data_IF_615226375402
#
_entry.id   IF_615226375402
#
_cell.length_a   1.000
_cell.length_b   1.000
_cell.length_c   1.000
_cell.angle_alpha   90.00
_cell.angle_beta   90.00
_cell.angle_gamma   90.00
#
_symmetry.space_group_name_H-M   'P 1'
#
loop_
_entity.id
_entity.type
_entity.pdbx_description
1 polymer ?
#
# COMPACT_ATOMS: atom_id res chain seq x y z
N UNK A 1 15.48 37.58 -34.83
CA UNK A 1 14.70 37.40 -33.79
C UNK A 1 14.24 35.72 -33.52
N UNK A 2 14.40 35.12 -35.52
CA UNK A 2 13.90 33.50 -35.44
C UNK A 2 15.16 33.15 -34.79
N UNK A 3 16.13 33.30 -34.97
CA UNK A 3 17.31 32.26 -34.37
C UNK A 3 17.35 32.80 -32.82
N UNK A 4 17.36 33.68 -32.04
CA UNK A 4 16.81 33.88 -30.54
C UNK A 4 15.47 32.36 -29.85
N UNK A 5 14.77 32.08 -31.25
CA UNK A 5 13.36 31.28 -30.39
C UNK A 5 14.24 29.94 -30.78
N UNK A 6 14.74 29.57 -32.01
CA UNK A 6 15.49 28.06 -32.05
C UNK A 6 16.64 27.60 -30.94
N UNK A 7 17.58 28.92 -30.66
CA UNK A 7 18.22 28.86 -29.04
C UNK A 7 17.70 28.33 -28.14
N UNK A 8 16.44 28.67 -27.60
CA UNK A 8 16.03 29.35 -26.47
C UNK A 8 15.39 27.32 -26.40
N UNK A 9 14.53 26.87 -27.42
CA UNK A 9 14.23 25.64 -27.79
C UNK A 9 15.27 24.48 -27.86
N UNK A 10 16.31 24.68 -28.19
CA UNK A 10 17.53 23.94 -27.65
C UNK A 10 17.80 24.26 -26.38
N UNK A 11 17.87 25.16 -25.84
CA UNK A 11 18.53 25.18 -24.21
C UNK A 11 17.32 24.57 -23.39
N UNK A 12 16.21 24.36 -23.66
CA UNK A 12 15.03 24.02 -23.30
C UNK A 12 14.84 22.50 -23.09
N UNK A 13 15.44 22.28 -23.97
CA UNK A 13 15.81 20.74 -24.31
C UNK A 13 16.89 19.75 -23.69
N UNK A 14 17.70 20.27 -23.52
CA UNK A 14 19.08 20.10 -23.09
C UNK A 14 18.99 20.21 -21.22
N UNK A 15 18.49 21.22 -20.99
CA UNK A 15 17.98 21.22 -19.02
C UNK A 15 16.67 20.33 -19.15
N UNK A 16 16.13 19.87 -20.28
CA UNK A 16 15.38 18.98 -19.74
C UNK A 16 15.59 16.87 -19.32
N UNK A 17 16.50 16.46 -20.19
CA UNK A 17 17.64 15.76 -19.33
C UNK A 17 18.10 15.35 -18.56
N UNK A 18 18.63 16.35 -17.49
CA UNK A 18 19.60 16.19 -16.37
C UNK A 18 18.06 16.63 -15.36
N UNK A 19 17.50 17.99 -15.42
CA UNK A 19 15.98 17.96 -14.94
C UNK A 19 15.22 16.47 -14.67
N UNK A 20 14.80 15.98 -15.80
CA UNK A 20 14.27 14.68 -16.04
C UNK A 20 14.94 14.03 -14.45
N UNK A 21 15.86 13.71 -14.68
CA UNK A 21 17.37 12.57 -13.74
C UNK A 21 17.17 12.97 -12.52
N UNK A 22 16.96 14.25 -12.17
CA UNK A 22 16.77 14.85 -10.93
C UNK A 22 15.85 14.18 -10.58
N UNK A 23 14.14 15.26 -11.11
CA UNK A 23 13.07 14.54 -10.70
C UNK A 23 12.62 13.32 -10.48
N UNK A 24 13.34 12.39 -11.27
CA UNK A 24 13.01 11.45 -11.07
C UNK A 24 13.32 10.35 -9.76
N UNK A 25 15.11 10.76 -9.40
CA UNK A 25 15.48 10.64 -8.29
C UNK A 25 14.77 11.41 -7.32
N UNK A 26 14.31 12.25 -7.05
CA UNK A 26 13.85 13.13 -5.83
C UNK A 26 12.15 12.71 -5.82
N UNK A 27 11.77 12.00 -6.43
CA UNK A 27 10.56 11.40 -6.59
C UNK A 27 10.84 9.74 -6.20
N UNK A 28 11.55 9.33 -5.91
CA UNK A 28 11.87 8.18 -5.41
C UNK A 28 12.51 8.19 -4.13
N UNK A 29 13.22 9.04 -3.66
CA UNK A 29 13.46 9.67 -2.45
C UNK A 29 12.58 9.75 -1.89
N UNK A 30 11.49 10.54 -2.18
CA UNK A 30 10.15 11.25 -1.71
C UNK A 30 9.11 10.25 -1.00
N UNK A 31 9.11 9.33 -2.11
CA UNK A 31 7.95 8.30 -1.97
C UNK A 31 8.64 6.65 -1.13
N UNK A 32 10.00 6.51 -0.91
CA UNK A 32 10.60 6.00 -0.32
C UNK A 32 10.93 6.55 1.40
N UNK A 33 10.88 7.69 1.75
CA UNK A 33 10.84 8.31 2.64
C UNK A 33 9.16 8.54 3.56
N UNK A 34 8.56 8.97 2.25
CA UNK A 34 6.51 8.36 2.65
C UNK A 34 6.85 7.07 3.47
N UNK A 35 6.65 5.98 2.27
CA UNK A 35 6.65 4.61 2.92
C UNK A 35 7.60 4.41 4.25
N UNK A 36 8.36 4.43 4.45
CA UNK A 36 9.47 4.05 5.95
C UNK A 36 8.74 5.13 7.19
N UNK A 37 7.88 6.12 6.86
CA UNK A 37 7.40 7.26 7.68
C UNK A 37 6.14 6.42 7.98
N UNK A 38 5.43 5.96 7.23
CA UNK A 38 4.41 5.22 7.01
C UNK A 38 4.16 4.10 7.76
N UNK A 39 5.33 3.40 7.50
CA UNK A 39 6.15 1.97 8.25
C UNK A 39 5.81 2.41 9.73
N UNK A 40 6.87 2.85 10.10
CA UNK A 40 7.09 3.70 11.49
C UNK A 40 5.53 3.66 11.84
N UNK A 41 4.65 4.45 11.44
CA UNK A 41 3.41 5.36 11.71
C UNK A 41 2.57 4.00 12.62
N UNK A 42 2.52 3.11 11.26
CA UNK A 42 1.50 1.79 11.30
C UNK A 42 2.19 1.00 12.60
N UNK A 43 3.68 0.65 12.51
CA UNK A 43 4.32 -0.61 13.68
C UNK A 43 3.97 0.20 15.62
N UNK A 44 4.26 1.83 15.07
CA UNK A 44 3.99 2.38 16.61
C UNK A 44 2.08 2.08 16.77
N UNK A 45 1.42 2.45 16.42
CA UNK A 45 0.06 2.51 15.82
C UNK A 45 -0.78 1.05 16.15
N UNK A 46 -0.43 -0.07 15.46
CA UNK A 46 -0.62 -1.48 15.94
C UNK A 46 -0.18 -2.70 16.92
N UNK A 47 1.43 -2.08 17.33
CA UNK A 47 1.91 -2.50 17.97
C UNK A 47 2.86 -4.11 17.72
N UNK A 48 2.08 -4.73 15.81
CA UNK A 48 2.43 -5.83 15.34
C UNK A 48 3.22 -5.33 14.06
N UNK A 49 4.33 -5.72 13.81
CA UNK A 49 5.06 -5.34 12.65
C UNK A 49 4.82 -6.13 11.69
N UNK A 50 3.85 -7.25 11.90
CA UNK A 50 3.06 -7.95 10.44
C UNK A 50 2.04 -6.97 9.75
N UNK A 51 1.42 -6.32 10.31
CA UNK A 51 0.65 -5.35 10.01
C UNK A 51 1.33 -4.19 9.12
N UNK A 52 2.70 -3.71 9.45
CA UNK A 52 3.55 -2.70 9.28
C UNK A 52 3.69 -3.19 7.69
N UNK A 53 4.30 -4.65 7.95
CA UNK A 53 5.20 -5.10 6.51
C UNK A 53 3.70 -5.33 5.67
N UNK A 54 2.99 -5.94 6.13
CA UNK A 54 1.60 -6.37 5.07
C UNK A 54 1.08 -4.48 4.77
N UNK A 55 0.87 -3.72 5.03
CA UNK A 55 0.82 -1.89 4.71
C UNK A 55 1.70 -1.76 3.40
N UNK A 56 2.92 -1.90 3.64
CA UNK A 56 3.72 -1.47 2.99
C UNK A 56 3.78 -2.44 1.74
N UNK A 57 3.98 -3.73 1.55
CA UNK A 57 3.37 -4.29 0.18
C UNK A 57 2.31 -3.87 -0.70
N UNK A 58 1.13 -3.23 0.61
CA UNK A 58 0.10 -3.82 -0.20
C UNK A 58 0.41 -1.85 -1.08
N UNK A 59 0.99 -0.95 -0.21
CA UNK A 59 1.11 0.35 -1.45
C UNK A 59 2.33 -0.08 -2.04
N UNK A 60 3.13 -0.94 -2.10
CA UNK A 60 3.88 -1.09 -3.31
C UNK A 60 3.06 -1.85 -4.33
N UNK A 61 2.23 -2.51 -4.28
CA UNK A 61 1.37 -2.98 -4.93
C UNK A 61 0.45 -1.90 -5.52
N UNK A 62 -0.19 -0.92 -4.88
CA UNK A 62 -1.02 0.40 -5.70
C UNK A 62 -0.13 0.84 -6.33
N UNK A 63 1.27 1.56 -6.10
CA UNK A 63 2.15 2.08 -6.57
C UNK A 63 2.20 1.50 -8.00
N UNK A 64 2.53 0.51 -8.28
CA UNK A 64 3.28 -0.16 -9.40
C UNK A 64 1.77 0.01 -10.36
N UNK A 65 0.62 -0.52 -9.67
CA UNK A 65 -0.51 -0.28 -10.70
C UNK A 65 -0.66 0.93 -11.35
N UNK A 66 -0.53 1.96 -10.48
CA UNK A 66 -0.45 3.55 -11.37
C UNK A 66 0.61 3.81 -11.88
N UNK A 67 2.07 2.86 -12.02
CA UNK A 67 2.74 2.61 -13.33
C UNK A 67 2.70 2.05 -14.07
N UNK A 68 1.71 1.05 -14.35
CA UNK A 68 1.30 0.35 -15.32
C UNK A 68 0.21 1.15 -15.94
N UNK A 69 -0.56 2.31 -15.46
CA UNK A 69 -1.49 2.81 -15.77
C UNK A 69 -0.79 4.17 -17.05
N UNK A 70 0.58 4.53 -15.72
CA UNK A 70 1.44 5.44 -16.56
C UNK A 70 1.69 4.89 -18.10
N UNK A 71 2.28 4.15 -17.83
CA UNK A 71 3.13 3.21 -19.48
C UNK A 71 1.95 3.10 -20.10
N UNK A 72 0.76 2.70 -20.05
CA UNK A 72 -0.55 2.33 -20.70
C UNK A 72 -0.65 3.47 -21.46
N UNK A 73 -1.09 4.35 -20.87
CA UNK A 73 -1.74 5.86 -21.65
C UNK A 73 -0.65 6.72 -21.82
N UNK A 74 0.97 6.00 -21.89
CA UNK A 74 1.53 7.38 -22.41
C UNK A 74 1.91 8.27 -21.37
N UNK A 75 1.04 8.65 -20.48
CA UNK A 75 1.39 10.00 -19.89
C UNK A 75 2.89 10.67 -19.98
N UNK A 76 3.11 11.86 -19.49
CA UNK A 76 4.25 12.47 -18.80
C UNK A 76 4.60 11.96 -17.76
N UNK A 77 5.99 11.50 -17.21
CA UNK A 77 6.33 11.67 -15.88
C UNK A 77 6.88 12.95 -15.49
N UNK A 78 6.03 13.44 -14.44
CA UNK A 78 6.67 14.98 -13.86
C UNK A 78 6.37 15.02 -12.29
N UNK A 79 6.34 16.18 -12.16
CA UNK A 79 6.32 16.94 -10.95
C UNK A 79 4.62 16.23 -10.57
N UNK A 80 3.86 16.34 -11.75
CA UNK A 80 2.32 15.82 -11.58
C UNK A 80 2.41 14.54 -10.74
N UNK A 81 3.29 13.36 -11.57
CA UNK A 81 3.05 11.72 -10.87
C UNK A 81 3.33 11.97 -10.07
N UNK A 82 4.27 13.01 -9.26
CA UNK A 82 5.05 12.54 -8.47
C UNK A 82 3.97 12.96 -6.87
N UNK A 83 3.33 14.15 -7.24
CA UNK A 83 1.97 14.63 -6.65
C UNK A 83 1.27 13.59 -6.35
N UNK A 84 0.20 13.05 -7.76
CA UNK A 84 -0.43 11.93 -7.76
C UNK A 84 0.18 11.08 -6.91
N UNK A 85 1.25 9.95 -7.03
CA UNK A 85 1.63 9.22 -6.06
C UNK A 85 1.94 9.24 -4.67
N UNK A 86 1.96 10.38 -4.40
CA UNK A 86 2.04 10.76 -2.62
C UNK A 86 0.58 11.05 -1.94
N UNK A 87 -0.47 11.26 -3.14
CA UNK A 87 -1.97 11.69 -2.62
C UNK A 87 -2.57 10.24 -2.42
N UNK A 88 -2.55 9.16 -3.92
CA UNK A 88 -2.80 7.61 -3.57
C UNK A 88 -2.60 7.31 -2.29
N UNK A 89 -0.77 7.27 -2.35
CA UNK A 89 -0.16 6.64 -0.76
C UNK A 89 -1.11 7.04 0.46
N UNK A 90 -1.26 8.38 0.41
CA UNK A 90 -2.08 9.10 1.60
C UNK A 90 -3.84 8.17 1.51
N UNK A 91 -3.95 8.22 0.60
CA UNK A 91 -5.32 7.73 0.46
C UNK A 91 -5.97 6.10 1.00
N UNK A 92 -4.58 5.61 0.20
CA UNK A 92 -4.73 3.79 0.42
C UNK A 92 -4.60 3.58 1.68
N UNK A 93 -3.33 4.24 2.37
CA UNK A 93 -2.95 3.57 3.71
C UNK A 93 -4.58 3.80 4.13
N UNK A 94 -4.93 5.18 4.69
CA UNK A 94 -6.12 5.45 5.03
C UNK A 94 -7.16 4.56 5.68
N UNK A 95 -7.44 3.90 4.22
CA UNK A 95 -8.58 2.69 3.86
C UNK A 95 -8.04 1.54 4.49
N UNK A 96 -6.45 1.17 3.95
CA UNK A 96 -6.17 0.16 4.97
C UNK A 96 -6.00 0.04 6.26
N UNK A 97 -5.70 1.07 7.13
CA UNK A 97 -5.89 1.47 8.19
C UNK A 97 -7.02 1.05 8.73
N UNK A 98 -8.25 1.52 8.22
CA UNK A 98 -9.82 1.03 8.85
C UNK A 98 -9.85 -0.44 8.75
N UNK A 99 -9.29 -1.40 7.85
CA UNK A 99 -9.60 -2.62 7.72
C UNK A 99 -8.24 -3.05 9.06
N UNK A 100 -7.84 -2.86 9.16
CA UNK A 100 -6.67 -3.36 9.90
C UNK A 100 -6.98 -2.93 11.53
N UNK A 101 -7.52 -2.08 11.83
CA UNK A 101 -8.06 -1.63 13.01
C UNK A 101 -9.58 -2.38 13.49
N UNK A 102 -10.15 -3.03 12.54
CA UNK A 102 -11.44 -3.77 12.44
C UNK A 102 -11.05 -5.12 12.89
N UNK A 103 -9.58 -5.66 11.79
CA UNK A 103 -9.06 -7.07 12.29
C UNK A 103 -8.54 -7.32 13.43
N UNK A 104 -7.66 -5.91 13.98
CA UNK A 104 -7.68 -5.92 15.39
C UNK A 104 -8.73 -5.95 16.37
N UNK A 105 -9.94 -5.07 16.32
CA UNK A 105 -10.48 -5.42 17.19
C UNK A 105 -11.38 -6.36 17.17
N UNK A 106 -11.69 -7.41 16.15
CA UNK A 106 -12.17 -8.90 16.33
C UNK A 106 -11.24 -9.91 16.85
N UNK A 107 -9.89 -9.70 16.31
CA UNK A 107 -8.90 -10.25 17.03
C UNK A 107 -9.32 -10.53 18.68
N UNK A 108 -9.51 -9.61 19.18
CA UNK A 108 -8.99 -8.84 20.88
C UNK A 108 -10.72 -9.69 21.21
N UNK A 109 -11.90 -9.73 20.41
CA UNK A 109 -13.19 -10.14 20.97
C UNK A 109 -13.24 -11.43 20.70
N UNK A 110 -11.94 -12.32 20.10
CA UNK A 110 -12.23 -13.75 19.64
C UNK A 110 -12.09 -15.04 20.34
N UNK A 111 -11.67 -14.41 21.84
CA UNK A 111 -10.95 -14.75 23.16
C UNK A 111 -10.08 -16.38 22.63
N UNK A 112 -9.98 -17.31 23.14
CA UNK A 112 -9.32 -18.37 23.40
C UNK A 112 -9.04 -19.42 22.01
N UNK A 113 -10.29 -18.84 20.98
CA UNK A 113 -10.27 -19.97 19.72
C UNK A 113 -10.13 -18.77 18.68
N UNK A 114 -9.24 -18.53 18.36
CA UNK A 114 -8.72 -17.66 16.90
C UNK A 114 -8.83 -17.89 16.11
N UNK A 115 -9.70 -18.25 14.79
CA UNK A 115 -9.92 -18.29 13.35
C UNK A 115 -9.30 -16.68 12.46
N UNK A 116 -8.09 -16.79 12.53
CA UNK A 116 -7.72 -15.96 11.85
C UNK A 116 -8.74 -15.49 10.14
N UNK A 117 -8.80 -16.78 9.73
CA UNK A 117 -9.59 -16.71 8.39
C UNK A 117 -11.11 -15.88 8.64
N UNK A 118 -11.64 -16.50 9.47
CA UNK A 118 -12.95 -16.21 9.71
C UNK A 118 -13.03 -14.61 10.34
N UNK A 119 -11.93 -14.28 11.17
CA UNK A 119 -11.93 -12.96 11.93
C UNK A 119 -11.57 -11.65 10.41
N UNK A 120 -10.66 -11.97 9.61
CA UNK A 120 -10.48 -11.34 8.51
C UNK A 120 -11.51 -11.22 7.30
N UNK A 121 -12.22 -12.67 7.27
CA UNK A 121 -13.46 -12.19 6.09
C UNK A 121 -14.73 -11.46 6.63
N UNK A 122 -14.62 -11.42 8.70
CA UNK A 122 -15.77 -11.15 9.16
C UNK A 122 -15.13 -9.40 9.15
N UNK A 123 -13.79 -9.03 9.24
CA UNK A 123 -13.34 -7.43 9.22
C UNK A 123 -13.63 -7.21 7.91
N UNK A 124 -13.19 -7.66 6.94
CA UNK A 124 -13.45 -7.26 5.55
C UNK A 124 -15.09 -6.72 5.61
N UNK A 125 -15.95 -7.62 5.59
CA UNK A 125 -17.56 -7.75 5.41
C UNK A 125 -18.02 -6.54 6.24
N UNK A 126 -17.47 -6.21 7.49
CA UNK A 126 -17.88 -5.06 8.38
C UNK A 126 -17.36 -3.37 7.85
N UNK A 127 -16.51 -3.90 7.25
CA UNK A 127 -15.55 -2.40 6.49
C UNK A 127 -15.83 -1.90 5.29
N UNK A 128 -16.14 -2.83 4.73
CA UNK A 128 -16.62 -2.78 3.15
C UNK A 128 -17.53 -1.45 2.82
N UNK A 129 -18.54 -1.49 3.21
CA UNK A 129 -19.78 -0.59 3.00
C UNK A 129 -18.99 0.95 3.39
N UNK A 130 -18.07 0.90 4.05
CA UNK A 130 -17.59 2.18 4.46
C UNK A 130 -16.39 2.54 3.48
N UNK A 131 -16.05 1.55 3.20
CA UNK A 131 -14.38 1.98 1.91
C UNK A 131 -15.15 2.00 0.41
N UNK A 132 -16.02 1.77 0.51
CA UNK A 132 -17.03 1.93 -0.46
C UNK A 132 -17.76 3.33 -1.22
N UNK A 133 -18.23 3.87 0.15
CA UNK A 133 -18.78 5.07 0.13
C UNK A 133 -17.46 5.85 0.61
N UNK A 134 -16.96 6.22 1.20
CA UNK A 134 -15.53 7.00 1.07
C UNK A 134 -14.76 6.41 -0.42
N UNK A 135 -14.94 6.05 -0.97
CA UNK A 135 -13.91 6.08 -2.32
C UNK A 135 -14.69 6.51 -3.38
N UNK A 136 -16.35 5.73 -3.11
CA UNK A 136 -17.43 6.64 -4.32
C UNK A 136 -17.69 8.45 -3.91
N UNK A 137 -17.20 9.09 -2.54
CA UNK A 137 -17.72 10.06 -2.43
C UNK A 137 -16.19 11.20 -2.89
N UNK A 138 -15.06 10.56 -2.61
CA UNK A 138 -13.94 11.22 -3.01
C UNK A 138 -13.79 11.02 -4.88
N UNK A 139 -13.82 9.42 -5.22
CA UNK A 139 -14.36 9.47 -7.00
C UNK A 139 -14.98 10.59 -7.22
N UNK A 140 -16.34 11.18 -6.67
CA UNK A 140 -17.15 12.31 -7.56
C UNK A 140 -16.74 13.59 -7.50
N UNK A 141 -16.12 13.15 -5.93
CA UNK A 141 -15.23 14.77 -5.91
C UNK A 141 -14.25 15.35 -7.44
N UNK A 142 -13.17 14.31 -7.64
CA UNK A 142 -11.93 14.05 -7.90
C UNK A 142 -12.84 14.33 -9.80
N UNK A 143 -14.05 13.47 -9.97
CA UNK A 143 -14.85 13.37 -11.37
C UNK A 143 -14.96 15.13 -11.79
N UNK A 144 -15.60 15.31 -10.53
CA UNK A 144 -15.75 17.48 -10.74
C UNK A 144 -14.58 17.61 -10.91
N UNK A 145 -13.97 17.72 -10.57
CA UNK A 145 -12.50 18.06 -10.84
C UNK A 145 -11.78 17.91 -12.43
N UNK A 146 -11.80 16.67 -12.71
CA UNK A 146 -11.72 16.78 -14.34
C UNK A 146 -13.13 16.83 -14.96
N UNK A 147 -13.91 16.93 -14.90
CA UNK A 147 -15.09 17.67 -15.89
C UNK A 147 -14.81 19.49 -16.19
N UNK A 148 -14.88 20.00 -15.18
CA UNK A 148 -14.56 21.45 -15.05
C UNK A 148 -13.10 22.19 -15.21
N UNK A 149 -11.55 21.21 -15.01
CA UNK A 149 -10.74 21.61 -14.85
C UNK A 149 -9.84 21.97 -15.79
N UNK A 150 -8.47 22.88 -15.91
CA UNK A 150 -8.33 23.11 -16.89
C UNK A 150 -7.35 21.71 -17.68
N UNK A 151 -6.43 21.57 -18.75
CA UNK A 151 -5.74 20.26 -19.51
C UNK A 151 -4.36 19.90 -18.49
N UNK A 152 -3.86 20.45 -17.81
CA UNK A 152 -3.11 19.87 -17.02
C UNK A 152 -3.67 19.78 -15.78
N UNK A 153 -5.15 20.32 -14.99
CA UNK A 153 -5.54 19.67 -14.19
C UNK A 153 -6.03 18.16 -14.23
N UNK A 154 -6.86 18.11 -15.66
CA UNK A 154 -7.77 16.55 -16.08
C UNK A 154 -6.55 15.32 -15.89
N UNK A 155 -5.25 15.91 -16.43
CA UNK A 155 -4.33 14.88 -16.30
C UNK A 155 -3.94 14.17 -15.13
N UNK A 156 -3.99 14.94 -14.15
CA UNK A 156 -3.47 14.97 -12.72
C UNK A 156 -5.42 14.26 -11.73
N UNK A 157 -6.19 14.98 -12.09
CA UNK A 157 -7.61 14.05 -11.58
C UNK A 157 -7.80 12.59 -12.42
N UNK A 158 -7.19 12.72 -13.39
CA UNK A 158 -7.50 11.47 -13.83
C UNK A 158 -7.17 10.23 -13.52
N UNK A 159 -5.74 10.43 -13.09
CA UNK A 159 -4.88 9.50 -12.57
C UNK A 159 -5.28 9.21 -10.89
N UNK A 160 -5.25 10.29 -10.23
CA UNK A 160 -5.95 9.98 -8.42
C UNK A 160 -7.24 9.55 -8.86
N UNK A 161 -8.14 9.92 -9.98
CA UNK A 161 -9.74 8.72 -10.02
C UNK A 161 -9.54 6.92 -9.98
N UNK A 162 -8.21 6.85 -11.11
CA UNK A 162 -7.76 5.89 -10.91
C UNK A 162 -7.05 4.65 -9.81
N UNK A 163 -6.41 5.74 -9.14
CA UNK A 163 -5.53 5.25 -7.87
C UNK A 163 -6.49 5.27 -6.91
N UNK A 164 -7.71 6.17 -6.54
CA UNK A 164 -8.47 6.12 -5.87
C UNK A 164 -9.52 4.52 -5.81
N UNK A 165 -9.56 3.86 -7.15
CA UNK A 165 -10.37 2.65 -7.54
C UNK A 165 -9.18 1.51 -7.12
N UNK A 166 -8.07 1.67 -7.45
CA UNK A 166 -6.80 1.27 -7.37
C UNK A 166 -6.90 0.53 -5.62
N UNK A 167 -6.60 1.41 -4.93
CA UNK A 167 -6.55 1.79 -3.94
C UNK A 167 -7.81 1.15 -2.86
N UNK A 168 -8.61 1.24 -3.14
CA UNK A 168 -9.94 0.57 -2.51
C UNK A 168 -10.85 -0.92 -2.77
N UNK A 169 -9.69 -0.87 -4.03
CA UNK A 169 -9.86 -2.68 -4.62
C UNK A 169 -8.68 -3.23 -3.35
N UNK A 170 -7.21 -2.40 -3.13
CA UNK A 170 -6.21 -2.91 -2.85
C UNK A 170 -6.39 -3.32 -1.34
N UNK A 171 -7.14 -1.73 -0.73
CA UNK A 171 -7.30 -2.43 0.82
C UNK A 171 -8.21 -3.71 1.10
N UNK A 172 -9.27 -3.97 0.14
CA UNK A 172 -10.07 -4.63 0.99
C UNK A 172 -9.56 -6.11 -0.10
N UNK A 173 -9.01 -6.25 -0.82
CA UNK A 173 -8.70 -7.61 -1.33
C UNK A 173 -7.49 -8.08 -1.04
N UNK A 174 -6.14 -7.26 -1.39
CA UNK A 174 -5.32 -7.28 -1.23
C UNK A 174 -4.70 -6.86 0.39
N UNK A 175 -4.96 -6.28 0.99
CA UNK A 175 -4.61 -6.08 2.33
C UNK A 175 -4.86 -7.05 3.56
N UNK A 176 -6.04 -7.26 3.48
CA UNK A 176 -6.38 -8.69 4.50
C UNK A 176 -6.06 -9.89 4.45
N UNK A 177 -6.22 -10.66 3.09
CA UNK A 177 -5.38 -11.66 2.60
C UNK A 177 -3.49 -11.66 3.02
N UNK A 178 -3.33 -11.04 2.69
CA UNK A 178 -1.81 -10.53 2.86
C UNK A 178 -1.09 -10.91 3.99
N UNK A 179 -2.32 -9.62 4.96
CA UNK A 179 -1.58 -10.10 6.78
C UNK A 179 -2.42 -11.13 7.09
N UNK A 180 -3.37 -11.96 6.55
CA UNK A 180 -3.37 -13.33 6.76
C UNK A 180 -2.30 -14.35 6.53
N UNK A 181 -1.91 -14.28 5.64
CA UNK A 181 -0.84 -14.72 4.96
C UNK A 181 0.85 -15.08 5.67
N UNK A 182 0.99 -13.24 6.33
CA UNK A 182 2.49 -13.37 7.34
C UNK A 182 1.77 -13.57 8.65
N UNK A 183 0.75 -13.17 8.70
CA UNK A 183 0.32 -14.05 10.08
C UNK A 183 0.48 -15.94 10.87
N UNK A 184 -0.19 -16.50 9.57
CA UNK A 184 -0.49 -17.85 9.52
C UNK A 184 1.06 -18.72 9.13
N UNK A 185 2.13 -18.16 8.19
CA UNK A 185 3.18 -18.56 7.49
C UNK A 185 4.18 -18.88 8.46
N UNK A 186 4.27 -17.04 9.26
CA UNK A 186 5.33 -17.32 10.12
C UNK A 186 4.67 -18.02 11.45
N UNK A 187 3.76 -18.57 11.90
CA UNK A 187 2.99 -19.11 12.73
C UNK A 187 3.55 -20.95 12.89
N UNK A 188 2.96 -21.02 11.52
CA UNK A 188 3.50 -22.85 11.19
C UNK A 188 4.95 -23.14 11.29
N UNK A 189 5.73 -21.88 10.73
CA UNK A 189 7.63 -22.50 11.08
C UNK A 189 7.79 -22.54 12.34
N UNK A 190 7.06 -21.69 13.57
CA UNK A 190 7.62 -21.84 15.01
C UNK A 190 6.67 -23.11 15.41
N UNK A 191 5.65 -23.18 15.59
CA UNK A 191 4.82 -24.68 15.55
C UNK A 191 5.58 -25.81 15.36
N UNK A 192 6.17 -25.94 14.02
CA UNK A 192 6.86 -26.69 13.45
C UNK A 192 8.08 -27.02 14.33
N UNK A 193 8.88 -25.82 14.83
CA UNK A 193 9.81 -25.96 15.39
C UNK A 193 10.09 -26.11 16.97
N UNK A 194 8.69 -25.73 17.30
CA UNK A 194 8.69 -25.97 19.01
C UNK A 194 8.08 -27.37 19.03
N UNK A 195 7.50 -28.07 18.27
CA UNK A 195 7.17 -29.13 17.96
C UNK A 195 8.33 -30.60 17.87
N UNK A 196 9.10 -29.93 17.55
CA UNK A 196 10.36 -30.54 17.13
C UNK A 196 11.62 -30.75 18.56
N UNK A 197 11.37 -29.64 18.84
CA UNK A 197 12.04 -29.83 19.96
C UNK A 197 11.00 -30.38 21.54
N UNK A 198 10.14 -30.05 21.79
CA UNK A 198 9.25 -30.99 22.36
C UNK A 198 9.42 -32.67 22.13
N UNK A 199 9.18 -32.92 21.05
CA UNK A 199 9.46 -34.77 20.76
C UNK A 199 10.76 -34.81 21.31
N UNK A 200 11.95 -34.12 21.28
CA UNK A 200 13.27 -34.02 21.61
C UNK A 200 13.30 -34.11 23.02
N UNK A 201 12.89 -33.62 23.52
CA UNK A 201 12.72 -33.37 25.33
C UNK A 201 11.72 -34.23 25.49
N UNK A 202 10.94 -35.29 25.11
CA UNK A 202 10.47 -35.97 25.97
C UNK A 202 10.73 -37.37 25.33
N UNK A 203 11.79 -37.36 24.10
CA UNK A 203 12.61 -38.44 24.09
C UNK A 203 13.65 -38.72 24.80
N UNK A 204 14.38 -37.30 24.78
CA UNK A 204 15.60 -37.29 26.16
C UNK A 204 15.28 -37.81 27.44
N UNK A 205 13.67 -37.65 27.99
CA UNK A 205 13.13 -38.46 29.57
C UNK A 205 13.26 -39.24 29.16
N UNK A 206 12.56 -40.26 28.39
CA UNK A 206 12.10 -42.00 28.38
C UNK A 206 13.44 -42.61 28.52
N UNK A 207 14.71 -41.66 27.56
CA UNK A 207 16.12 -42.58 27.50
C UNK A 207 16.70 -42.35 29.05
N UNK A 208 16.65 -41.38 29.60
CA UNK A 208 17.00 -41.17 31.11
C UNK A 208 16.45 -41.65 31.88
N UNK A 209 14.87 -42.57 31.83
CA UNK A 209 14.37 -43.25 33.10
C UNK A 209 14.89 -44.64 32.40
N UNK A 210 15.40 -45.09 31.73
CA UNK A 210 15.50 -46.98 31.11
C UNK A 210 16.70 -47.14 31.54
N UNK A 211 17.57 -46.40 32.27
CA UNK A 211 19.10 -46.27 33.16
C UNK A 211 18.91 -46.76 34.21
#
# INVERSE_FOLDING_TARGET
IAQCLVGSEMCIRDSSGSASSDMTRDAFLSVALAAVLMLIYIVIRFKDVKFGVSAVLALCHDVAMVFVLYILLRLSVGNTCIACMLTIFGYSINATIIVFDRIRENIANAGTKKDYKQIVNLSINQTITRNIYTSLTTFVTIFVLYVMGVAAIKEFAFTLMAGVVIGAYSSICVTGPLWYYFKTGFGKKKDAANGKNNKKAVEKKKTAKAQ
#
